data_IF_302155778340
#
_entry.id   IF_302155778340
#
_cell.length_a   1.000
_cell.length_b   1.000
_cell.length_c   1.000
_cell.angle_alpha   90.00
_cell.angle_beta   90.00
_cell.angle_gamma   90.00
#
_symmetry.space_group_name_H-M   'P 1'
#
loop_
_entity.id
_entity.type
_entity.pdbx_description
1 polymer ?
#
# COMPACT_ATOMS: atom_id res chain seq x y z
N UNK A 1 -19.96 21.94 21.38
CA UNK A 1 -19.01 20.96 20.34
C UNK A 1 -17.65 20.33 21.65
N UNK A 2 -17.59 19.24 22.61
CA UNK A 2 -16.69 19.12 22.71
C UNK A 2 -16.10 18.30 22.36
N UNK A 3 -14.61 18.48 21.85
CA UNK A 3 -13.29 17.58 20.85
C UNK A 3 -12.99 16.35 22.48
N UNK A 4 -13.35 14.82 22.36
CA UNK A 4 -12.92 14.60 22.96
C UNK A 4 -11.55 13.51 22.84
N UNK A 5 -10.76 13.24 23.55
CA UNK A 5 -9.61 13.29 23.76
C UNK A 5 -9.10 11.68 22.56
N UNK A 6 -8.19 12.54 21.34
CA UNK A 6 -7.82 11.29 20.84
C UNK A 6 -6.82 10.36 21.79
N UNK A 7 -7.72 9.64 21.46
CA UNK A 7 -6.24 8.52 21.97
C UNK A 7 -5.75 7.49 20.69
N UNK A 8 -4.18 8.06 20.86
CA UNK A 8 -3.68 7.42 19.44
C UNK A 8 -2.36 6.22 20.26
N UNK A 9 -2.81 4.71 19.85
CA UNK A 9 -2.44 3.99 20.69
C UNK A 9 -0.98 3.31 19.68
N UNK A 10 -0.51 4.27 18.50
CA UNK A 10 0.63 4.58 17.97
C UNK A 10 1.04 6.19 17.84
N UNK A 11 1.62 6.61 19.25
CA UNK A 11 1.67 8.35 18.43
C UNK A 11 2.71 8.53 17.95
N UNK A 12 3.78 7.50 17.55
CA UNK A 12 4.51 7.97 16.87
C UNK A 12 4.69 7.45 15.14
N UNK A 13 3.48 6.88 14.69
CA UNK A 13 3.45 6.42 13.13
C UNK A 13 2.43 7.07 12.56
N UNK A 14 1.02 7.49 13.26
CA UNK A 14 -0.26 7.62 12.34
C UNK A 14 -0.49 8.67 13.53
N UNK A 15 -0.67 10.11 13.15
CA UNK A 15 -1.30 11.26 13.85
C UNK A 15 -2.89 11.11 13.38
N UNK A 16 -3.56 11.21 13.94
CA UNK A 16 -4.83 11.14 13.35
C UNK A 16 -5.88 12.43 14.27
N UNK A 17 -6.78 13.05 13.68
CA UNK A 17 -7.73 14.23 14.29
C UNK A 17 -8.69 14.43 13.71
N UNK A 18 -9.63 13.70 13.44
CA UNK A 18 -11.27 14.51 13.53
C UNK A 18 -11.88 15.22 13.69
N UNK A 19 -12.17 16.60 12.89
CA UNK A 19 -12.78 17.91 13.72
C UNK A 19 -13.91 18.04 13.06
N UNK A 20 -14.57 18.67 13.56
CA UNK A 20 -16.01 19.37 12.63
C UNK A 20 -16.06 21.10 12.51
N UNK A 21 -16.25 21.17 11.62
CA UNK A 21 -16.06 22.88 11.62
C UNK A 21 -17.90 23.17 11.06
N UNK A 22 -18.31 24.57 11.72
CA UNK A 22 -19.83 25.33 11.49
C UNK A 22 -19.69 25.20 9.91
N UNK A 23 -20.61 24.94 8.90
CA UNK A 23 -20.66 24.77 7.08
C UNK A 23 -20.98 26.51 7.22
N UNK A 24 -20.51 26.99 6.16
CA UNK A 24 -20.55 28.39 6.22
C UNK A 24 -22.21 29.07 5.69
N UNK A 25 -22.90 28.15 4.81
CA UNK A 25 -24.04 28.39 4.40
C UNK A 25 -25.59 27.33 4.92
N UNK A 26 -24.98 26.80 5.86
CA UNK A 26 -26.08 25.74 5.72
C UNK A 26 -26.39 25.26 7.66
N UNK A 27 -27.28 24.93 7.89
CA UNK A 27 -27.30 24.28 9.15
C UNK A 27 -26.50 22.83 9.05
N UNK A 28 -25.20 22.96 8.73
CA UNK A 28 -24.84 21.48 9.05
C UNK A 28 -23.03 21.83 9.49
N UNK A 29 -22.28 20.72 9.38
CA UNK A 29 -20.87 20.61 9.83
C UNK A 29 -20.11 20.13 8.60
N UNK A 30 -19.56 20.54 8.42
CA UNK A 30 -17.95 20.20 7.65
C UNK A 30 -17.00 18.99 8.63
N UNK A 31 -16.94 18.14 7.98
CA UNK A 31 -15.93 17.05 8.40
C UNK A 31 -14.50 17.24 7.86
N UNK A 32 -13.31 17.18 9.27
CA UNK A 32 -12.47 17.67 8.44
C UNK A 32 -11.17 16.53 9.13
N UNK A 33 -10.45 15.18 8.29
CA UNK A 33 -9.42 14.68 8.97
C UNK A 33 -8.03 15.40 8.79
N UNK A 34 -7.60 15.86 10.06
CA UNK A 34 -5.92 16.33 10.26
C UNK A 34 -5.37 14.84 10.45
N UNK A 35 -4.73 14.05 9.15
CA UNK A 35 -3.92 12.91 9.27
C UNK A 35 -2.59 13.11 8.74
N UNK A 36 -1.48 12.60 9.85
CA UNK A 36 0.77 12.59 9.05
C UNK A 36 0.55 11.14 10.23
N UNK A 37 1.83 10.80 8.91
CA UNK A 37 2.57 9.37 8.84
C UNK A 37 4.18 10.25 9.37
N UNK A 38 4.41 9.03 10.15
CA UNK A 38 5.84 8.85 10.64
C UNK A 38 6.51 7.70 10.94
N UNK A 39 7.78 7.41 9.96
CA UNK A 39 8.91 6.33 10.25
C UNK A 39 9.18 6.71 11.93
N UNK A 40 9.06 5.40 12.52
CA UNK A 40 9.48 5.47 14.16
C UNK A 40 10.58 4.17 14.21
N UNK A 41 11.73 4.58 15.02
CA UNK A 41 12.73 3.19 15.61
C UNK A 41 12.67 2.40 16.37
N UNK A 42 12.57 1.30 16.52
CA UNK A 42 12.08 0.27 17.16
C UNK A 42 13.21 -0.68 17.84
N UNK A 43 13.95 -0.71 18.74
CA UNK A 43 14.58 -2.18 19.30
C UNK A 43 13.89 -3.59 19.12
N UNK A 44 14.60 -4.04 18.47
CA UNK A 44 14.56 -5.83 18.43
C UNK A 44 15.26 -6.40 18.16
N UNK A 45 15.64 -7.88 18.40
CA UNK A 45 16.59 -9.10 18.38
C UNK A 45 17.87 -8.30 18.20
N UNK A 46 18.13 -7.89 19.55
CA UNK A 46 19.61 -6.87 19.78
C UNK A 46 19.71 -5.98 18.91
N UNK A 47 19.00 -5.74 17.77
CA UNK A 47 19.47 -4.49 17.10
C UNK A 47 18.45 -3.29 17.49
N UNK A 48 18.06 -2.74 16.16
CA UNK A 48 17.06 -1.79 15.59
C UNK A 48 16.91 -1.62 14.25
N UNK A 49 15.08 -1.57 14.05
CA UNK A 49 14.38 -1.27 12.81
C UNK A 49 14.02 0.33 12.92
N UNK A 50 14.07 0.69 11.70
CA UNK A 50 13.13 1.53 11.58
C UNK A 50 12.16 1.18 10.26
N UNK A 51 10.77 1.68 10.62
CA UNK A 51 9.80 1.24 9.71
C UNK A 51 8.78 1.89 9.59
N UNK A 52 8.32 2.34 8.12
CA UNK A 52 6.83 3.44 7.78
C UNK A 52 5.54 3.05 7.02
N UNK A 53 4.81 3.47 7.10
CA UNK A 53 3.43 3.07 6.13
C UNK A 53 3.38 3.09 4.67
N UNK A 54 3.54 2.43 3.84
CA UNK A 54 3.20 2.48 2.58
C UNK A 54 1.66 2.59 2.21
N UNK A 55 0.90 2.10 3.09
CA UNK A 55 -0.60 2.00 3.18
C UNK A 55 -1.53 2.14 4.74
N UNK A 56 -2.94 2.27 4.54
CA UNK A 56 -3.71 2.01 5.17
C UNK A 56 -5.36 2.27 4.53
N UNK A 57 -5.73 2.30 5.51
CA UNK A 57 -7.78 1.76 5.14
C UNK A 57 -8.07 3.00 6.31
N UNK A 58 -8.49 4.35 5.85
CA UNK A 58 -9.39 4.78 6.83
C UNK A 58 -10.87 4.74 6.89
N UNK A 59 -11.60 4.31 7.80
CA UNK A 59 -12.98 3.88 7.97
C UNK A 59 -13.46 5.28 8.63
N UNK A 60 -14.78 5.43 8.04
CA UNK A 60 -15.76 6.46 9.13
C UNK A 60 -17.01 5.75 9.29
N UNK A 61 -17.27 5.35 10.52
CA UNK A 61 -18.59 4.90 11.23
C UNK A 61 -19.40 6.30 11.19
N UNK A 62 -20.88 6.19 11.09
CA UNK A 62 -21.37 7.09 11.03
C UNK A 62 -22.79 6.78 11.87
N UNK A 63 -23.34 7.31 13.12
CA UNK A 63 -24.51 6.49 13.58
C UNK A 63 -25.69 8.20 13.54
N UNK A 64 -26.61 8.10 13.75
CA UNK A 64 -27.98 8.77 14.05
C UNK A 64 -27.37 10.02 13.37
N UNK A 65 -26.80 9.77 12.18
CA UNK A 65 -27.13 11.60 11.50
C UNK A 65 -26.58 10.86 9.95
N UNK A 66 -27.15 12.09 9.13
CA UNK A 66 -26.43 11.79 7.73
C UNK A 66 -25.34 12.41 7.27
N UNK A 67 -24.60 11.99 6.21
CA UNK A 67 -23.04 12.30 5.79
C UNK A 67 -23.12 12.10 4.66
N UNK A 68 -22.91 13.13 4.22
CA UNK A 68 -22.60 13.19 2.53
C UNK A 68 -21.27 13.16 2.20
N UNK A 69 -20.33 12.21 1.25
CA UNK A 69 -18.61 12.02 1.28
C UNK A 69 -18.78 13.07 0.20
N UNK A 70 -17.17 14.01 0.08
CA UNK A 70 -17.13 14.82 -0.95
C UNK A 70 -15.42 14.95 -0.99
N UNK A 71 -14.85 13.67 -0.53
CA UNK A 71 -13.71 13.54 -0.49
C UNK A 71 -13.19 13.16 -1.69
N UNK A 72 -12.88 13.90 -3.25
CA UNK A 72 -12.44 13.54 -4.02
C UNK A 72 -10.83 13.04 -4.31
N UNK A 73 -10.06 13.52 -3.41
CA UNK A 73 -8.38 13.55 -3.40
C UNK A 73 -8.20 11.96 -3.06
N UNK A 74 -9.12 11.26 -2.31
CA UNK A 74 -8.51 9.60 -2.33
C UNK A 74 -9.27 8.52 -3.00
N UNK A 75 -8.21 8.18 -3.61
CA UNK A 75 -8.63 6.48 -4.17
C UNK A 75 -9.33 5.95 -3.23
N UNK A 76 -10.54 5.65 -4.17
CA UNK A 76 -11.56 4.74 -3.65
C UNK A 76 -12.51 4.83 -2.28
N UNK A 77 -13.51 5.56 -2.33
CA UNK A 77 -15.39 5.43 -1.55
C UNK A 77 -15.43 3.93 -1.94
N UNK A 78 -15.32 3.11 -0.47
CA UNK A 78 -16.21 2.00 -0.94
C UNK A 78 -17.34 1.77 0.14
N UNK A 79 -18.43 1.92 -0.77
CA UNK A 79 -20.01 2.11 0.35
C UNK A 79 -20.53 0.69 0.48
N UNK A 80 -20.40 0.76 1.77
CA UNK A 80 -21.26 -0.37 2.10
C UNK A 80 -22.56 0.18 3.04
N UNK A 81 -23.59 0.06 2.41
CA UNK A 81 -24.95 0.35 3.50
C UNK A 81 -25.62 -0.49 4.13
N UNK A 82 -25.52 -0.38 5.80
CA UNK A 82 -26.37 -1.86 6.13
C UNK A 82 -26.64 -1.27 7.50
N UNK A 83 -27.67 -0.65 7.72
CA UNK A 83 -28.41 -0.33 8.76
C UNK A 83 -28.43 1.31 9.31
N UNK A 84 -28.38 1.33 10.28
CA UNK A 84 -28.62 2.39 11.02
C UNK A 84 -27.08 2.85 10.93
N UNK A 85 -26.37 2.18 10.77
CA UNK A 85 -25.06 2.75 10.71
C UNK A 85 -24.68 2.70 9.43
N UNK A 86 -23.68 3.90 8.88
CA UNK A 86 -23.15 4.34 7.98
C UNK A 86 -21.42 3.91 7.61
N UNK A 87 -21.19 3.03 6.93
CA UNK A 87 -19.43 2.87 6.75
C UNK A 87 -19.02 3.73 5.81
N UNK A 88 -18.07 4.22 5.61
CA UNK A 88 -17.29 5.29 4.83
C UNK A 88 -15.63 4.44 4.99
N UNK A 89 -15.33 3.74 3.96
CA UNK A 89 -13.56 3.24 3.42
C UNK A 89 -12.87 4.50 2.71
N UNK A 90 -11.68 4.89 2.92
CA UNK A 90 -10.87 5.50 1.91
C UNK A 90 -9.33 4.73 1.71
N UNK A 91 -8.79 4.52 1.02
CA UNK A 91 -7.67 3.73 0.76
C UNK A 91 -6.63 4.68 0.37
N UNK A 92 -5.40 4.83 1.72
CA UNK A 92 -4.05 5.68 1.34
C UNK A 92 -3.21 5.07 1.01
N UNK A 93 -2.93 5.30 -0.17
CA UNK A 93 -2.03 5.20 -1.18
C UNK A 93 -0.68 6.22 -1.53
N UNK A 94 0.54 5.45 -1.17
CA UNK A 94 1.55 6.42 -1.94
C UNK A 94 1.23 7.24 -3.05
N UNK A 95 1.69 8.78 -2.82
CA UNK A 95 1.53 9.45 -4.64
C UNK A 95 2.50 8.28 -5.62
N UNK A 96 2.78 8.57 -6.71
CA UNK A 96 3.39 7.63 -7.84
C UNK A 96 4.90 7.80 -7.52
N UNK A 97 5.57 8.40 -6.46
CA UNK A 97 6.98 9.21 -6.57
C UNK A 97 7.67 8.79 -5.45
N UNK A 98 6.61 8.14 -4.22
CA UNK A 98 6.99 8.23 -2.38
C UNK A 98 6.78 6.79 -2.38
N UNK A 99 7.88 6.32 -1.72
CA UNK A 99 8.03 4.92 -1.24
C UNK A 99 6.97 4.53 -0.02
N UNK A 100 6.49 5.59 0.56
CA UNK A 100 5.66 5.97 2.02
C UNK A 100 4.55 6.94 1.87
N UNK A 101 3.80 6.72 2.64
CA UNK A 101 3.11 7.80 3.10
C UNK A 101 3.68 8.73 3.82
N UNK A 102 4.51 9.62 3.57
CA UNK A 102 5.22 10.58 3.53
C UNK A 102 4.66 11.80 3.71
N UNK A 103 3.48 12.63 4.15
CA UNK A 103 2.89 14.03 4.32
C UNK A 103 3.60 14.83 5.77
N UNK A 104 3.97 15.97 5.34
CA UNK A 104 3.39 17.33 6.42
C UNK A 104 1.92 17.45 6.37
N UNK A 105 1.15 17.43 7.69
CA UNK A 105 0.24 17.04 8.07
C UNK A 105 -0.99 17.55 7.13
N UNK A 106 -1.70 16.19 6.38
CA UNK A 106 -2.74 16.36 5.18
C UNK A 106 -3.79 16.83 6.01
N UNK A 107 -4.57 17.86 5.67
CA UNK A 107 -6.25 18.30 6.15
C UNK A 107 -7.09 17.77 4.62
N UNK A 108 -7.90 16.66 5.48
CA UNK A 108 -8.30 16.24 4.35
C UNK A 108 -10.01 16.48 4.81
N UNK A 109 -10.87 16.73 3.57
CA UNK A 109 -11.97 17.43 4.01
C UNK A 109 -12.90 16.17 3.73
N UNK A 110 -13.92 15.34 4.76
CA UNK A 110 -14.18 14.19 4.18
C UNK A 110 -15.84 14.37 3.49
N UNK A 111 -16.67 15.13 4.34
CA UNK A 111 -18.07 15.53 3.74
C UNK A 111 -18.64 16.42 4.63
N UNK A 112 -20.10 16.73 4.15
CA UNK A 112 -20.65 17.40 5.26
C UNK A 112 -21.80 16.40 6.09
N UNK A 113 -21.75 17.09 7.08
CA UNK A 113 -22.65 16.11 8.57
C UNK A 113 -23.90 16.94 8.48
N UNK A 114 -25.26 16.49 8.29
CA UNK A 114 -26.25 17.34 8.29
C UNK A 114 -27.13 16.54 9.96
N UNK A 115 -27.08 17.86 10.99
CA UNK A 115 -27.13 17.14 12.28
C UNK A 115 -28.65 17.33 12.66
N UNK A 116 -29.03 16.10 13.46
CA UNK A 116 -30.71 15.84 13.47
C UNK A 116 -30.99 16.03 15.20
N UNK A 117 -32.07 15.93 15.67
CA UNK A 117 -32.22 15.98 17.03
C UNK A 117 -31.64 15.32 18.26
N UNK A 118 -31.22 14.02 17.34
CA UNK A 118 -30.53 12.87 18.28
C UNK A 118 -28.92 13.03 18.20
N UNK A 119 -28.21 12.78 19.30
CA UNK A 119 -27.22 12.91 19.21
C UNK A 119 -25.70 12.01 18.22
N UNK A 120 -25.10 13.14 16.99
CA UNK A 120 -24.57 11.99 16.07
C UNK A 120 -23.22 11.46 16.86
N UNK A 121 -23.10 10.10 16.65
CA UNK A 121 -21.96 9.73 17.10
C UNK A 121 -20.75 9.53 15.49
N UNK A 122 -19.28 9.39 15.57
CA UNK A 122 -18.26 9.09 14.75
C UNK A 122 -17.69 8.68 15.20
N UNK A 123 -17.03 7.30 14.69
CA UNK A 123 -16.02 6.57 14.89
C UNK A 123 -14.86 6.65 13.54
N UNK A 124 -13.89 7.12 13.68
CA UNK A 124 -12.21 7.43 12.70
C UNK A 124 -11.73 6.24 13.16
N UNK A 125 -11.34 5.43 12.65
CA UNK A 125 -10.44 4.15 12.52
C UNK A 125 -9.41 3.76 10.72
N UNK A 126 -7.72 4.48 11.83
CA UNK A 126 -7.34 3.52 10.36
C UNK A 126 -6.43 2.55 10.88
N UNK A 127 -6.75 1.83 10.17
CA UNK A 127 -6.38 0.07 9.74
C UNK A 127 -5.27 -0.04 8.73
N UNK A 128 -4.33 -0.63 9.23
CA UNK A 128 -3.04 -1.16 8.67
C UNK A 128 -2.87 -2.61 8.57
N UNK A 129 -2.77 -3.02 7.22
CA UNK A 129 -2.20 -4.32 7.48
C UNK A 129 -0.98 -4.42 7.43
N UNK A 130 -0.47 -6.09 7.41
CA UNK A 130 1.18 -6.08 7.24
C UNK A 130 1.32 -5.73 5.58
N UNK A 131 0.75 -5.62 4.73
CA UNK A 131 1.09 -4.97 3.14
C UNK A 131 1.47 -3.69 3.41
N UNK A 132 0.79 -3.11 4.29
CA UNK A 132 1.01 -1.42 4.58
C UNK A 132 2.14 -0.96 5.21
N UNK A 133 2.85 -1.53 5.79
CA UNK A 133 4.11 -1.55 6.72
C UNK A 133 5.08 -2.39 6.41
N UNK A 134 6.47 -1.03 5.78
CA UNK A 134 7.66 -1.56 6.07
C UNK A 134 8.34 -1.03 6.25
N UNK A 135 10.03 -1.85 6.17
CA UNK A 135 10.77 -2.00 7.04
C UNK A 135 11.87 -0.31 5.93
N UNK A 136 12.33 0.92 6.76
CA UNK A 136 13.06 1.07 5.95
C UNK A 136 14.21 1.66 6.22
N UNK A 137 14.66 1.22 7.07
CA UNK A 137 15.75 0.96 7.77
C UNK A 137 16.17 -0.07 9.02
N UNK A 138 17.37 -0.79 9.33
CA UNK A 138 18.00 -1.21 10.36
C UNK A 138 19.27 -1.14 10.32
N UNK A 139 19.40 -1.60 12.18
CA UNK A 139 21.02 -1.46 12.35
C UNK A 139 21.09 -2.80 13.61
N UNK A 140 22.30 -3.70 13.10
CA UNK A 140 22.78 -4.48 14.09
C UNK A 140 21.48 -5.52 13.56
N UNK A 141 20.76 -5.76 12.70
CA UNK A 141 19.74 -7.12 12.17
C UNK A 141 20.26 -8.04 11.39
N UNK A 142 20.66 -7.25 10.30
CA UNK A 142 21.16 -8.22 8.83
C UNK A 142 22.32 -8.54 9.51
N UNK A 143 22.89 -10.06 8.94
CA UNK A 143 23.51 -10.73 8.63
C UNK A 143 24.34 -9.68 7.63
N UNK A 144 25.43 -9.60 6.97
CA UNK A 144 26.35 -8.89 5.95
C UNK A 144 26.13 -9.98 5.04
N UNK A 145 26.12 -11.00 4.97
CA UNK A 145 26.00 -11.85 3.62
C UNK A 145 24.47 -12.49 3.40
N UNK A 146 23.60 -12.43 3.78
CA UNK A 146 22.30 -11.60 3.57
C UNK A 146 21.38 -11.28 2.14
N UNK A 147 21.09 -13.14 0.82
CA UNK A 147 20.91 -12.87 -0.46
C UNK A 147 19.42 -11.95 -0.11
N UNK A 148 19.39 -11.10 -1.46
CA UNK A 148 17.85 -10.68 -1.38
C UNK A 148 16.83 -11.16 -0.80
N UNK A 149 17.08 -12.71 -1.63
CA UNK A 149 15.36 -13.19 -1.53
C UNK A 149 15.52 -13.60 -0.01
N UNK A 150 16.32 -14.09 0.95
CA UNK A 150 15.89 -14.04 2.45
C UNK A 150 15.84 -12.71 3.16
N UNK A 151 16.76 -11.66 2.63
CA UNK A 151 15.95 -10.29 2.83
C UNK A 151 15.04 -10.58 3.28
N UNK A 152 14.03 -10.30 1.83
CA UNK A 152 12.29 -9.63 1.60
C UNK A 152 11.52 -10.89 2.39
N UNK A 153 12.03 -12.13 2.47
CA UNK A 153 11.32 -13.01 3.49
C UNK A 153 11.31 -12.67 5.18
N UNK A 154 12.87 -12.35 5.68
CA UNK A 154 12.77 -11.70 6.65
C UNK A 154 12.09 -10.57 6.61
N UNK A 155 12.06 -9.75 6.06
CA UNK A 155 11.54 -8.19 6.05
C UNK A 155 9.90 -8.15 6.25
N UNK A 156 9.32 -9.07 5.69
CA UNK A 156 8.28 -9.05 5.41
C UNK A 156 7.73 -10.17 6.90
N UNK A 157 8.23 -11.28 7.51
CA UNK A 157 7.95 -11.32 8.99
C UNK A 157 8.04 -10.35 10.18
N UNK A 158 9.21 -9.77 9.90
CA UNK A 158 9.15 -8.58 10.21
C UNK A 158 7.85 -7.85 10.86
N UNK A 159 7.73 -7.44 9.78
CA UNK A 159 6.54 -6.66 9.28
C UNK A 159 5.33 -7.27 9.99
N UNK A 160 4.82 -8.78 9.25
CA UNK A 160 3.77 -9.27 9.97
C UNK A 160 3.83 -9.45 11.73
N UNK A 161 5.29 -9.22 12.31
CA UNK A 161 5.03 -9.42 13.42
C UNK A 161 4.76 -8.50 14.41
N UNK A 162 5.21 -7.55 13.84
CA UNK A 162 4.88 -5.47 14.12
C UNK A 162 3.50 -5.81 14.01
N UNK A 163 2.78 -5.78 13.16
CA UNK A 163 1.44 -5.49 12.74
C UNK A 163 0.69 -6.66 13.89
N UNK A 164 1.24 -7.95 13.72
CA UNK A 164 0.46 -8.73 15.32
C UNK A 164 0.88 -8.04 16.55
N UNK A 165 2.34 -7.37 17.14
CA UNK A 165 2.11 -7.84 18.52
C UNK A 165 2.39 -6.16 19.11
N UNK A 166 2.61 -5.59 17.72
CA UNK A 166 3.02 -4.08 17.91
C UNK A 166 1.46 -2.82 17.67
N UNK A 167 1.10 -3.52 17.27
CA UNK A 167 -0.03 -2.53 16.28
C UNK A 167 -1.50 -3.27 16.70
N UNK A 168 -2.22 -2.26 17.44
CA UNK A 168 -3.50 -2.00 17.43
C UNK A 168 -4.60 -1.08 16.78
N UNK A 169 -5.37 -1.69 15.91
CA UNK A 169 -5.47 -0.20 14.72
C UNK A 169 -6.00 1.01 15.59
N UNK A 170 -5.56 2.39 14.46
CA UNK A 170 -5.42 3.84 15.26
C UNK A 170 -6.62 4.48 15.18
N UNK A 171 -7.22 4.77 16.37
CA UNK A 171 -8.63 5.37 16.36
C UNK A 171 -8.46 6.56 16.84
N UNK A 172 -9.66 7.46 16.32
CA UNK A 172 -9.95 8.93 16.52
C UNK A 172 -11.53 8.84 16.88
N UNK A 173 -12.03 9.85 17.73
CA UNK A 173 -13.32 9.56 18.14
C UNK A 173 -13.50 11.05 18.10
N UNK A 174 -15.13 11.13 17.46
CA UNK A 174 -16.00 12.52 17.80
C UNK A 174 -17.22 12.54 18.30
N UNK A 175 -17.92 12.83 19.36
CA UNK A 175 -19.16 12.42 19.65
C UNK A 175 -19.24 14.26 19.48
N UNK A 176 -20.67 14.05 18.81
CA UNK A 176 -21.41 15.81 18.70
C UNK A 176 -22.50 15.35 19.05
N UNK A 177 -22.44 16.27 20.46
CA UNK A 177 -23.76 16.22 21.00
C UNK A 177 -24.36 17.61 21.67
N UNK A 178 -26.00 18.14 21.21
CA UNK A 178 -26.17 19.20 22.20
C UNK A 178 -26.74 18.42 23.28
N UNK A 179 -25.56 18.69 24.56
CA UNK A 179 -26.18 18.37 25.83
C UNK A 179 -24.86 17.64 26.57
N UNK A 180 -25.03 16.95 27.35
CA UNK A 180 -24.17 16.16 27.88
C UNK A 180 -23.61 14.90 27.41
N UNK A 181 -21.94 14.56 27.86
CA UNK A 181 -21.68 13.21 27.11
C UNK A 181 -22.04 12.17 28.05
N UNK A 182 -22.38 10.88 27.47
CA UNK A 182 -22.36 9.79 27.94
C UNK A 182 -20.90 9.45 28.33
N UNK A 183 -20.88 8.08 28.69
CA UNK A 183 -19.61 7.77 29.26
C UNK A 183 -19.20 6.54 28.62
N UNK A 184 -18.31 6.63 27.97
CA UNK A 184 -18.02 5.51 26.84
C UNK A 184 -16.91 4.74 27.29
N UNK A 185 -16.65 4.14 28.57
CA UNK A 185 -15.44 3.86 28.83
C UNK A 185 -15.34 2.19 28.89
N UNK A 186 -16.86 1.15 28.64
CA UNK A 186 -16.99 0.22 28.38
C UNK A 186 -16.85 -0.56 27.09
N UNK A 187 -16.52 0.48 26.07
CA UNK A 187 -16.12 -0.35 24.41
C UNK A 187 -15.08 -0.64 24.40
N UNK A 188 -13.71 0.02 25.17
CA UNK A 188 -12.45 -0.08 24.46
C UNK A 188 -11.98 -0.73 25.60
N UNK A 189 -11.62 -2.37 24.93
CA UNK A 189 -10.73 -3.22 26.03
C UNK A 189 -9.40 -3.36 25.36
N UNK A 190 -9.03 -2.66 24.08
CA UNK A 190 -7.76 -3.08 23.27
C UNK A 190 -6.57 -2.07 24.05
N UNK A 191 -6.07 -2.61 24.51
CA UNK A 191 -5.14 -1.60 25.42
C UNK A 191 -3.34 -2.07 24.34
N UNK A 192 -2.64 -1.30 24.22
CA UNK A 192 -1.73 -1.64 23.57
C UNK A 192 -1.32 -2.65 23.86
N UNK A 193 -0.64 -3.90 22.93
CA UNK A 193 -0.07 -5.28 23.55
C UNK A 193 0.81 -5.32 23.72
N UNK A 194 1.32 -5.95 24.79
CA UNK A 194 1.81 -6.23 25.85
C UNK A 194 2.98 -7.18 25.31
N UNK A 195 4.26 -7.29 25.27
CA UNK A 195 5.27 -8.10 24.87
C UNK A 195 5.31 -9.38 25.51
N UNK A 196 5.00 -10.35 24.40
CA UNK A 196 5.16 -11.72 24.67
C UNK A 196 6.60 -11.95 24.07
N UNK A 197 7.06 -12.54 24.92
CA UNK A 197 8.48 -12.75 25.12
C UNK A 197 8.42 -14.46 24.22
N UNK A 198 7.54 -15.36 23.97
CA UNK A 198 7.52 -16.50 23.58
C UNK A 198 7.15 -16.11 22.09
N UNK A 199 6.50 -15.34 21.31
CA UNK A 199 6.55 -14.83 20.01
C UNK A 199 7.72 -14.43 19.33
N UNK A 200 8.41 -13.20 20.45
CA UNK A 200 9.47 -13.11 20.07
C UNK A 200 10.54 -14.15 19.82
N UNK A 201 10.47 -15.20 20.85
CA UNK A 201 11.98 -16.05 20.45
C UNK A 201 10.95 -17.14 19.54
N UNK A 202 10.13 -17.43 19.08
CA UNK A 202 9.83 -18.02 17.58
C UNK A 202 9.87 -17.23 16.44
N UNK A 203 10.12 -15.85 16.66
CA UNK A 203 10.21 -15.15 15.56
C UNK A 203 12.01 -15.19 14.99
N UNK A 204 12.64 -15.00 16.25
CA UNK A 204 14.23 -15.04 16.21
C UNK A 204 14.69 -16.48 15.59
N UNK A 205 14.00 -17.87 16.09
CA UNK A 205 14.13 -19.04 15.36
C UNK A 205 13.89 -18.83 14.14
N UNK A 206 12.94 -18.59 13.87
CA UNK A 206 12.17 -18.78 12.13
C UNK A 206 12.92 -17.55 11.44
N UNK A 207 13.73 -16.89 11.85
CA UNK A 207 14.88 -16.16 10.98
C UNK A 207 16.25 -16.49 10.81
N UNK A 208 16.66 -17.02 12.36
CA UNK A 208 17.75 -17.83 12.38
C UNK A 208 17.71 -19.31 11.25
N UNK A 209 16.31 -19.70 10.87
CA UNK A 209 16.21 -21.15 9.77
C UNK A 209 15.97 -20.51 8.91
N UNK A 210 16.04 -19.06 8.39
CA UNK A 210 15.75 -18.74 6.92
C UNK A 210 17.48 -18.44 6.21
N UNK A 211 17.92 -18.18 7.14
CA UNK A 211 19.38 -17.58 7.37
C UNK A 211 20.02 -18.93 7.05
N UNK A 212 20.03 -19.82 7.83
CA UNK A 212 20.97 -21.17 7.63
C UNK A 212 20.25 -21.75 7.01
N UNK A 213 19.32 -21.24 5.90
CA UNK A 213 18.43 -22.54 4.85
C UNK A 213 19.58 -22.48 3.78
N UNK A 214 19.67 -23.43 3.57
CA UNK A 214 21.02 -23.95 2.37
C UNK A 214 20.21 -23.51 0.44
N UNK A 215 19.11 -22.46 0.17
CA UNK A 215 18.12 -22.08 -0.59
C UNK A 215 18.13 -20.88 -0.99
N UNK A 216 17.66 -20.56 -2.43
CA UNK A 216 17.30 -19.28 -2.19
C UNK A 216 15.91 -18.92 -3.03
N UNK A 217 15.25 -20.03 -3.58
CA UNK A 217 14.11 -20.22 -4.20
C UNK A 217 12.88 -19.62 -3.19
N UNK A 218 12.25 -18.33 -3.79
CA UNK A 218 11.15 -18.10 -3.41
C UNK A 218 10.27 -19.02 -2.32
N UNK A 219 9.53 -19.81 -3.05
CA UNK A 219 8.58 -20.73 -2.42
C UNK A 219 9.17 -21.45 -0.72
N UNK A 220 10.46 -22.24 -1.23
CA UNK A 220 10.76 -22.79 -0.37
C UNK A 220 11.13 -21.89 1.40
N UNK A 221 11.70 -20.52 0.76
CA UNK A 221 12.01 -19.58 2.01
C UNK A 221 10.67 -19.24 2.44
N UNK A 222 9.06 -19.31 1.99
CA UNK A 222 8.30 -18.87 2.06
C UNK A 222 7.61 -20.31 2.93
N UNK A 223 7.55 -21.29 2.85
CA UNK A 223 7.23 -22.12 3.68
C UNK A 223 7.89 -22.74 4.70
N UNK A 224 9.36 -22.33 4.63
CA UNK A 224 10.04 -22.58 6.42
C UNK A 224 9.59 -21.02 6.82
N UNK A 225 9.46 -20.03 6.55
CA UNK A 225 8.58 -18.99 7.15
C UNK A 225 7.38 -18.96 7.74
N UNK A 226 6.56 -20.24 7.30
CA UNK A 226 5.40 -20.30 7.43
C UNK A 226 4.38 -18.87 6.78
N UNK A 227 4.80 -18.64 5.60
CA UNK A 227 3.93 -17.34 4.67
C UNK A 227 3.52 -18.13 3.36
N UNK A 228 2.70 -17.93 3.44
CA UNK A 228 1.52 -18.38 2.19
C UNK A 228 2.19 -17.36 1.08
N UNK A 229 2.64 -17.60 -0.27
CA UNK A 229 3.42 -17.37 -0.77
C UNK A 229 2.46 -15.99 -1.95
N UNK A 230 1.13 -16.71 -1.72
CA UNK A 230 -0.10 -16.34 -2.40
C UNK A 230 -0.92 -14.83 -1.56
N UNK A 231 -1.06 -14.97 -0.44
CA UNK A 231 -1.38 -13.79 0.13
C UNK A 231 -0.65 -13.31 1.22
N UNK A 232 1.04 -13.05 1.36
CA UNK A 232 1.69 -13.02 2.67
C UNK A 232 2.64 -11.93 1.74
N UNK A 233 2.79 -12.15 0.54
CA UNK A 233 3.82 -10.99 -0.28
C UNK A 233 3.53 -9.68 -0.39
N UNK A 234 2.49 -9.30 -0.19
CA UNK A 234 1.95 -8.20 -0.61
C UNK A 234 2.70 -6.73 0.50
N UNK A 235 2.95 -5.67 -0.10
CA UNK A 235 3.79 -4.67 0.12
C UNK A 235 5.36 -5.01 0.69
N UNK A 236 6.04 -6.21 0.05
CA UNK A 236 7.16 -6.97 0.34
C UNK A 236 8.50 -6.03 -0.29
N UNK A 237 9.62 -6.09 0.45
CA UNK A 237 10.65 -5.42 -0.31
C UNK A 237 11.92 -7.19 -1.28
N UNK A 238 11.39 -6.59 -2.33
CA UNK A 238 12.14 -7.56 -2.98
C UNK A 238 13.24 -6.88 -3.98
N UNK A 239 13.77 -5.89 -4.01
CA UNK A 239 14.81 -5.18 -4.01
C UNK A 239 15.87 -6.16 -4.66
N UNK A 240 16.47 -6.23 -5.87
CA UNK A 240 17.64 -6.95 -6.27
C UNK A 240 17.44 -8.49 -5.60
N UNK A 241 16.26 -9.03 -5.75
CA UNK A 241 15.81 -10.43 -5.84
C UNK A 241 15.83 -11.18 -7.08
N UNK A 242 16.40 -12.39 -7.13
CA UNK A 242 16.21 -13.33 -8.02
C UNK A 242 15.14 -14.13 -7.97
N UNK A 243 13.98 -14.11 -8.74
CA UNK A 243 12.83 -14.89 -9.05
C UNK A 243 12.89 -15.59 -10.32
N UNK A 244 13.86 -15.74 -10.79
CA UNK A 244 13.67 -16.36 -12.19
C UNK A 244 12.71 -17.59 -12.26
N UNK A 245 11.94 -17.31 -13.51
CA UNK A 245 10.92 -18.95 -13.31
C UNK A 245 10.03 -19.03 -11.62
N UNK A 246 9.92 -18.30 -10.88
CA UNK A 246 9.36 -18.36 -9.92
C UNK A 246 7.16 -18.40 -10.63
N UNK A 247 7.02 -19.17 -9.67
CA UNK A 247 5.29 -19.49 -9.63
C UNK A 247 4.46 -18.67 -8.94
N UNK A 248 4.48 -17.67 -9.39
CA UNK A 248 3.73 -16.25 -8.73
C UNK A 248 2.25 -16.22 -9.43
N UNK A 249 1.78 -17.37 -10.17
CA UNK A 249 0.42 -16.95 -10.42
C UNK A 249 -0.73 -17.11 -9.38
N UNK A 250 -1.94 -16.00 -9.58
CA UNK A 250 -2.98 -15.57 -8.76
C UNK A 250 -2.19 -15.16 -7.11
N UNK A 251 -0.96 -14.52 -7.22
CA UNK A 251 -0.92 -13.72 -6.29
C UNK A 251 -1.13 -12.85 -6.00
N UNK A 252 -0.81 -11.63 -4.57
CA UNK A 252 -1.28 -10.81 -4.12
C UNK A 252 0.28 -10.19 -3.88
N UNK A 253 0.72 -9.22 -4.52
CA UNK A 253 2.02 -8.15 -4.90
C UNK A 253 1.83 -6.93 -4.84
N UNK A 254 0.79 -6.42 -4.33
CA UNK A 254 0.19 -5.21 -4.28
C UNK A 254 0.98 -4.22 -3.63
N UNK A 255 1.59 -3.53 -4.03
CA UNK A 255 2.97 -2.23 -3.69
C UNK A 255 4.04 -3.10 -3.26
N UNK A 256 4.55 -4.45 -3.69
CA UNK A 256 5.52 -4.98 -3.33
C UNK A 256 6.57 -4.36 -4.51
N UNK A 257 8.28 -4.05 -3.60
CA UNK A 257 9.41 -3.19 -4.31
C UNK A 257 10.18 -4.53 -4.70
N UNK A 258 9.94 -4.51 -6.27
CA UNK A 258 10.90 -5.35 -7.12
C UNK A 258 11.56 -4.44 -7.47
N UNK A 259 12.38 -3.48 -7.63
CA UNK A 259 13.70 -2.45 -8.27
C UNK A 259 14.82 -3.49 -8.16
N UNK A 260 15.04 -3.41 -9.22
CA UNK A 260 16.32 -4.01 -9.74
C UNK A 260 16.31 -5.89 -9.52
N UNK A 261 14.94 -6.44 -9.60
CA UNK A 261 14.48 -7.65 -9.22
C UNK A 261 14.86 -8.23 -10.66
N UNK A 262 15.99 -9.36 -10.70
CA UNK A 262 15.24 -10.11 -11.47
C UNK A 262 14.27 -11.46 -11.53
N UNK A 263 13.06 -10.64 -12.69
CA UNK A 263 12.52 -11.87 -12.79
C UNK A 263 12.03 -12.70 -14.10
N UNK A 264 12.95 -12.89 -14.73
CA UNK A 264 13.23 -13.45 -16.00
C UNK A 264 12.52 -14.83 -16.31
N UNK A 265 11.50 -14.79 -16.97
CA UNK A 265 10.48 -15.98 -16.97
C UNK A 265 9.98 -16.24 -15.88
N UNK A 266 9.28 -15.82 -14.64
CA UNK A 266 8.69 -15.71 -13.94
C UNK A 266 6.44 -15.25 -13.92
N UNK A 267 6.16 -16.29 -14.00
CA UNK A 267 4.81 -16.61 -13.83
C UNK A 267 3.95 -15.63 -12.96
N UNK A 268 3.55 -14.63 -13.23
CA UNK A 268 2.70 -13.35 -12.46
C UNK A 268 1.30 -13.49 -12.88
N UNK A 269 0.57 -14.49 -13.72
CA UNK A 269 -0.61 -14.60 -14.70
C UNK A 269 -2.07 -14.34 -13.49
N UNK A 270 -2.29 -13.45 -13.92
CA UNK A 270 -3.70 -13.18 -12.77
C UNK A 270 -3.50 -13.00 -11.57
N UNK A 271 -2.19 -12.17 -11.16
CA UNK A 271 -1.65 -12.03 -10.27
C UNK A 271 -2.15 -10.35 -9.79
N UNK A 272 -2.08 -9.88 -8.63
CA UNK A 272 -2.51 -8.43 -8.32
C UNK A 272 -0.81 -7.54 -8.11
N UNK A 273 -0.25 -6.91 -8.78
CA UNK A 273 0.47 -5.96 -8.89
C UNK A 273 0.53 -4.73 -8.95
N UNK A 274 -0.85 -4.52 -8.29
CA UNK A 274 -1.45 -2.73 -8.51
C UNK A 274 0.09 -2.04 -7.59
N UNK A 275 0.36 -0.84 -8.04
CA UNK A 275 1.18 -0.14 -7.37
C UNK A 275 3.19 -0.51 -6.75
N UNK A 276 3.01 -2.06 -8.06
CA UNK A 276 4.40 -2.43 -7.79
C UNK A 276 5.48 -1.26 -8.04
N UNK A 277 6.74 -1.47 -7.33
CA UNK A 277 7.56 -0.73 -7.99
C UNK A 277 8.64 -1.60 -8.71
N UNK A 278 9.21 -0.98 -10.02
CA UNK A 278 9.30 -2.65 -11.24
C UNK A 278 10.38 -1.75 -11.68
N UNK A 279 11.09 -0.62 -11.31
CA UNK A 279 11.61 0.15 -11.92
C UNK A 279 13.36 -0.80 -12.11
N UNK A 280 13.79 -0.55 -13.03
CA UNK A 280 14.86 -1.63 -13.36
C UNK A 280 15.07 -3.36 -13.15
N UNK A 281 13.70 -3.83 -13.10
CA UNK A 281 13.64 -4.78 -12.68
C UNK A 281 13.83 -5.53 -14.45
N UNK A 282 14.07 -6.98 -14.73
CA UNK A 282 14.18 -7.55 -15.40
C UNK A 282 13.51 -8.62 -15.85
N UNK A 283 12.17 -8.19 -16.42
CA UNK A 283 11.25 -9.41 -16.71
C UNK A 283 10.99 -9.69 -18.10
N UNK A 284 11.57 -9.92 -18.72
CA UNK A 284 12.47 -10.07 -19.62
C UNK A 284 11.79 -11.81 -19.73
N UNK A 285 10.87 -12.46 -20.72
CA UNK A 285 9.88 -13.52 -21.10
C UNK A 285 8.91 -13.82 -19.77
N UNK A 286 8.33 -12.49 -18.86
CA UNK A 286 7.49 -12.91 -18.23
C UNK A 286 5.97 -13.42 -18.17
N UNK A 287 5.55 -14.01 -17.52
CA UNK A 287 3.88 -14.25 -18.14
C UNK A 287 3.17 -13.48 -17.11
N UNK A 288 2.24 -12.55 -17.79
CA UNK A 288 1.66 -11.52 -16.89
C UNK A 288 -0.17 -11.08 -17.96
N UNK A 289 -0.26 -12.42 -18.23
CA UNK A 289 -1.68 -12.41 -18.35
C UNK A 289 -2.79 -12.72 -17.41
N UNK A 290 -3.55 -11.42 -17.66
CA UNK A 290 -4.55 -10.86 -16.96
C UNK A 290 -4.61 -10.41 -15.65
N UNK A 291 -3.08 -10.14 -15.73
CA UNK A 291 -2.24 -9.43 -14.09
C UNK A 291 -2.96 -8.01 -14.39
N UNK A 292 -2.99 -7.60 -12.77
CA UNK A 292 -2.79 -6.01 -12.60
C UNK A 292 -2.25 -5.19 -12.33
N UNK A 293 -2.02 -4.06 -12.92
CA UNK A 293 -0.80 -3.48 -12.98
C UNK A 293 -0.93 -1.79 -12.69
N UNK A 294 -1.91 -1.64 -12.56
CA UNK A 294 -2.57 -0.58 -12.54
C UNK A 294 -1.45 0.15 -11.39
N UNK A 295 -1.07 1.40 -12.31
CA UNK A 295 -0.37 2.72 -11.35
C UNK A 295 1.28 1.75 -10.88
N UNK A 296 1.77 0.49 -12.04
CA UNK A 296 3.27 -0.27 -11.26
C UNK A 296 3.75 0.98 -12.17
N UNK A 297 4.87 0.83 -11.35
CA UNK A 297 6.52 1.83 -12.36
C UNK A 297 7.59 0.88 -13.00
N UNK A 298 7.10 0.60 -14.23
CA UNK A 298 8.21 -0.50 -14.67
C UNK A 298 9.60 0.55 -15.58
N UNK A 299 9.88 1.76 -15.22
CA UNK A 299 10.84 2.66 -15.85
C UNK A 299 12.17 2.18 -15.97
N UNK A 300 13.06 2.34 -16.78
CA UNK A 300 14.38 1.54 -17.17
C UNK A 300 14.11 -0.02 -16.77
N UNK A 301 12.95 -0.10 -16.72
CA UNK A 301 13.02 -2.47 -16.54
C UNK A 301 13.14 -2.48 -18.25
N UNK A 302 13.25 -4.26 -18.16
CA UNK A 302 12.54 -4.27 -19.14
C UNK A 302 11.42 -5.58 -19.06
N UNK A 303 10.30 -5.43 -20.76
CA UNK A 303 9.49 -7.01 -20.79
C UNK A 303 9.87 -7.35 -21.83
N UNK A 304 11.29 -7.35 -22.40
CA UNK A 304 11.10 -7.77 -23.59
C UNK A 304 10.81 -9.67 -23.55
N UNK A 305 10.17 -9.53 -25.00
CA UNK A 305 9.45 -11.24 -24.71
C UNK A 305 8.44 -11.23 -23.57
N UNK A 306 7.92 -10.30 -22.71
CA UNK A 306 6.91 -10.72 -21.83
C UNK A 306 5.71 -10.85 -22.50
N UNK A 307 4.83 -11.40 -21.76
CA UNK A 307 2.87 -11.73 -22.36
C UNK A 307 2.73 -11.21 -21.56
N UNK A 308 1.62 -9.72 -22.02
CA UNK A 308 1.12 -9.05 -21.13
C UNK A 308 -0.70 -9.32 -21.73
N UNK A 309 -1.10 -10.25 -21.93
CA UNK A 309 -2.14 -10.21 -22.95
C UNK A 309 -3.08 -9.89 -22.26
N UNK A 310 -4.17 -9.08 -22.19
CA UNK A 310 -5.68 -8.81 -20.67
C UNK A 310 -5.13 -8.04 -19.92
N UNK A 311 -3.98 -7.76 -19.64
CA UNK A 311 -3.85 -6.99 -18.45
C UNK A 311 -3.62 -5.43 -18.12
N UNK A 312 -4.19 -5.41 -16.73
CA UNK A 312 -4.51 -3.80 -16.48
C UNK A 312 -3.01 -3.45 -16.27
N UNK A 313 -3.08 -2.62 -17.12
CA UNK A 313 -1.81 -1.28 -17.38
C UNK A 313 -2.39 0.00 -17.15
N UNK A 314 -3.42 0.29 -16.35
CA UNK A 314 -3.71 1.37 -16.17
C UNK A 314 -3.35 2.30 -15.45
N UNK A 315 -2.54 3.45 -16.34
CA UNK A 315 -1.95 4.30 -15.19
C UNK A 315 -0.31 4.02 -14.85
N UNK A 316 0.03 2.99 -15.76
CA UNK A 316 1.07 2.73 -15.28
C UNK A 316 2.16 3.47 -15.63
N UNK A 317 3.76 3.99 -15.26
CA UNK A 317 4.49 4.27 -16.23
C UNK A 317 5.65 2.97 -16.57
N UNK A 318 5.62 3.33 -17.69
CA UNK A 318 6.71 2.41 -18.81
C UNK A 318 7.34 3.43 -19.34
N UNK A 319 7.99 4.99 -19.11
CA UNK A 319 8.87 4.91 -19.75
C UNK A 319 10.14 5.04 -19.60
N UNK A 320 10.72 4.74 -21.10
CA UNK A 320 12.29 4.23 -21.06
C UNK A 320 12.51 2.66 -21.03
N UNK A 321 11.50 1.90 -20.32
CA UNK A 321 11.34 0.65 -20.57
C UNK A 321 11.38 -0.19 -21.51
N UNK A 322 12.32 -1.18 -21.82
CA UNK A 322 12.41 -2.07 -23.09
C UNK A 322 11.62 -3.05 -23.55
N UNK A 323 10.86 -3.56 -24.27
CA UNK A 323 9.50 -4.06 -25.03
C UNK A 323 9.88 -4.64 -26.37
N UNK A 324 10.76 -4.68 -26.89
CA UNK A 324 11.32 -5.91 -27.79
C UNK A 324 10.39 -7.06 -27.80
N UNK A 325 9.56 -6.95 -28.85
CA UNK A 325 8.80 -8.52 -28.82
C UNK A 325 7.63 -8.45 -27.47
N UNK A 326 7.55 -7.32 -26.71
CA UNK A 326 6.31 -7.68 -25.78
C UNK A 326 5.17 -7.73 -26.32
N UNK A 327 4.22 -8.76 -25.56
CA UNK A 327 2.86 -8.75 -26.29
C UNK A 327 1.64 -7.84 -25.35
N UNK A 328 1.01 -7.08 -26.28
CA UNK A 328 0.63 -5.81 -25.48
C UNK A 328 -1.46 -6.26 -25.88
N UNK A 329 -1.43 -7.56 -26.30
CA UNK A 329 -2.88 -7.94 -27.22
C UNK A 329 -4.35 -7.78 -26.07
N UNK A 330 -5.05 -7.19 -25.93
CA UNK A 330 -6.18 -6.86 -25.26
C UNK A 330 -5.82 -6.51 -23.64
N UNK A 331 -4.44 -5.90 -23.66
CA UNK A 331 -3.72 -5.22 -22.29
C UNK A 331 -4.96 -3.71 -22.17
N UNK A 332 -5.34 -3.26 -20.93
CA UNK A 332 -5.97 -1.95 -21.03
C UNK A 332 -4.40 -0.96 -20.44
N UNK A 333 -4.39 -0.22 -21.45
CA UNK A 333 -3.24 0.86 -21.19
C UNK A 333 -4.00 2.31 -21.18
N UNK A 334 -5.51 2.65 -20.65
CA UNK A 334 -5.62 3.82 -20.26
C UNK A 334 -5.03 5.05 -19.44
N UNK A 335 -4.32 5.93 -19.72
CA UNK A 335 -3.40 7.12 -19.39
C UNK A 335 -2.09 6.00 -18.60
N UNK A 336 -2.01 4.96 -18.86
CA UNK A 336 -0.65 4.69 -18.99
C UNK A 336 0.59 5.22 -20.00
N UNK A 337 1.72 5.32 -18.98
CA UNK A 337 2.54 6.23 -19.55
C UNK A 337 3.98 5.57 -20.38
N UNK A 338 3.88 6.14 -21.56
CA UNK A 338 5.02 5.56 -22.38
C UNK A 338 6.03 6.64 -23.16
N UNK A 339 7.05 6.63 -23.31
CA UNK A 339 8.39 7.67 -23.71
C UNK A 339 9.34 6.61 -23.58
N UNK A 340 10.70 7.21 -24.95
CA UNK A 340 11.87 6.58 -24.90
C UNK A 340 11.54 4.84 -24.77
N UNK A 341 10.94 4.24 -25.43
CA UNK A 341 10.96 2.82 -25.11
C UNK A 341 11.96 2.00 -25.88
N UNK A 342 13.13 1.13 -25.93
CA UNK A 342 13.26 0.76 -27.03
C UNK A 342 12.30 -0.43 -27.13
N UNK A 343 12.41 -0.88 -28.90
CA UNK A 343 12.03 -2.13 -29.53
C UNK A 343 10.33 -1.57 -29.63
N UNK A 344 9.67 -0.99 -29.13
CA UNK A 344 8.78 -0.18 -29.68
C UNK A 344 8.77 0.71 -31.40
N UNK A 345 7.72 -0.65 -32.20
CA UNK A 345 7.23 -0.37 -33.16
C UNK A 345 6.46 0.46 -33.63
N UNK A 346 6.22 1.21 -34.65
CA UNK A 346 5.36 2.37 -34.72
C UNK A 346 3.62 1.48 -34.88
N UNK A 347 3.89 0.49 -34.97
CA UNK A 347 2.12 0.21 -35.05
C UNK A 347 1.67 -0.74 -33.71
N UNK A 348 2.78 -0.94 -32.76
CA UNK A 348 2.85 -1.14 -31.32
C UNK A 348 2.34 0.34 -30.71
N UNK A 349 2.97 1.32 -30.97
CA UNK A 349 2.58 2.72 -30.84
C UNK A 349 1.11 3.32 -31.05
N UNK A 350 0.78 3.15 -32.48
CA UNK A 350 0.03 3.05 -32.78
C UNK A 350 -1.16 2.92 -32.05
N UNK A 351 -1.46 1.72 -31.64
CA UNK A 351 -2.08 0.46 -31.00
C UNK A 351 -2.51 0.84 -29.54
N UNK A 352 -1.65 0.93 -28.83
CA UNK A 352 -1.26 1.61 -27.50
C UNK A 352 -1.90 3.43 -27.60
N UNK A 353 -1.94 3.99 -27.99
CA UNK A 353 -2.54 5.10 -28.49
C UNK A 353 -3.87 5.37 -28.68
N UNK A 354 -4.14 4.56 -29.45
CA UNK A 354 -5.58 3.92 -29.98
C UNK A 354 -6.46 3.45 -28.85
N UNK A 355 -5.57 3.24 -27.24
CA UNK A 355 -6.23 2.47 -26.31
C UNK A 355 -6.37 3.69 -25.34
N UNK A 356 -6.04 4.40 -25.32
CA UNK A 356 -5.77 5.48 -24.41
C UNK A 356 -4.37 5.42 -23.77
N UNK A 357 -3.81 4.83 -23.92
CA UNK A 357 -2.19 5.40 -23.48
C UNK A 357 -1.60 6.68 -23.60
N UNK A 358 -1.04 7.43 -23.27
CA UNK A 358 -0.26 8.57 -22.86
C UNK A 358 1.48 8.23 -23.75
N UNK A 359 1.54 8.75 -24.42
CA UNK A 359 2.92 9.29 -24.74
C UNK A 359 3.91 10.83 -24.62
N UNK A 360 4.46 10.23 -23.64
CA UNK A 360 5.45 11.85 -23.80
C UNK A 360 6.26 12.39 -23.80
N UNK A 361 5.90 13.42 -25.03
CA UNK A 361 6.37 13.74 -25.88
C UNK A 361 8.25 14.00 -25.48
N UNK A 362 9.20 13.67 -26.45
CA UNK A 362 10.64 14.50 -25.91
C UNK A 362 10.26 15.92 -26.23
N UNK A 363 10.12 16.38 -24.69
CA UNK A 363 9.76 17.78 -24.70
C UNK A 363 11.02 18.96 -24.90
N UNK A 364 11.71 18.54 -25.66
CA UNK A 364 12.80 19.53 -26.37
C UNK A 364 12.95 19.53 -28.04
N UNK A 365 12.12 19.34 -28.83
CA UNK A 365 11.79 19.49 -29.81
C UNK A 365 11.00 20.55 -30.43
N UNK A 366 10.13 21.31 -29.95
CA UNK A 366 8.88 22.34 -29.82
C UNK A 366 9.33 23.33 -29.06
N UNK A 367 10.44 23.46 -28.60
CA UNK A 367 10.35 24.87 -28.30
C UNK A 367 11.93 25.47 -28.49
N UNK A 368 12.09 24.93 -29.85
CA UNK A 368 13.46 25.51 -30.70
C UNK A 368 12.89 25.71 -32.09
N UNK A 369 12.23 26.38 -32.48
CA UNK A 369 11.44 27.04 -33.80
C UNK A 369 11.55 28.31 -33.79
#
# INVERSE_FOLDING_TARGET
MHLLEIQNPYPDCVLMNLEAFPHPTEAALTLVLNISFHEQWKTLLGGRIKFGLKRGIFKLQVRDCEFFPQASELETVLQFPSGTVKDFSWQFSPLPQTALLKASSQRLTLGTLKLQEQPCHLIATFEIRPSGLTITDAEGLWRPDISPNKHAIIDRLLARYLVQHYFSPAISWLQLAVGNLENWDDLFSDRPKTRDESSLSQLEALIHKIYDAPTQKLKELCQLAGLESKLDLAGGNFLGATLSGEELSHTELVGCNFRGAILTDADFSESDLDYAILTGADLSGAYLESARLRYADFRKGSLALANLISSDLSRANLQGTIVNNANFSGAIVTDALFGDNPGMTVEMRQSLMARGAKFLADLDSEVLS
#
